data_IF_365017126608
#
_entry.id   IF_365017126608
#
_cell.length_a   1.000
_cell.length_b   1.000
_cell.length_c   1.000
_cell.angle_alpha   90.00
_cell.angle_beta   90.00
_cell.angle_gamma   90.00
#
_symmetry.space_group_name_H-M   'P 1'
#
loop_
_entity.id
_entity.type
_entity.pdbx_description
1 polymer ?
#
# COMPACT_ATOMS: atom_id res chain seq x y z
N UNK A 1 12.25 11.09 5.96
CA UNK A 1 12.63 9.94 6.74
C UNK A 1 12.94 9.31 5.32
N UNK A 2 14.17 9.01 4.66
CA UNK A 2 15.00 8.52 3.82
C UNK A 2 14.74 6.64 3.82
N UNK A 3 13.76 6.42 4.08
CA UNK A 3 13.33 4.75 3.74
C UNK A 3 14.32 3.87 3.18
N UNK A 4 15.16 3.20 3.27
CA UNK A 4 15.58 2.11 2.75
C UNK A 4 14.72 1.42 2.08
N UNK A 5 15.08 1.35 0.71
CA UNK A 5 14.12 0.34 -0.22
C UNK A 5 14.46 -1.26 -0.45
N UNK A 6 15.88 -0.96 -1.09
CA UNK A 6 16.53 -2.12 -1.69
C UNK A 6 18.05 -2.26 -0.77
N UNK A 7 18.31 -3.46 -0.53
CA UNK A 7 19.63 -3.86 -0.30
C UNK A 7 20.61 -3.77 -1.50
N UNK A 8 19.87 -3.94 -3.10
CA UNK A 8 21.40 -4.38 -3.77
C UNK A 8 21.50 -2.93 -4.71
N UNK A 9 20.38 -2.00 -4.85
CA UNK A 9 20.32 -0.45 -5.50
C UNK A 9 20.33 0.18 -4.59
N UNK A 10 20.77 1.31 -4.95
CA UNK A 10 20.63 2.71 -4.23
C UNK A 10 19.20 3.52 -4.26
N UNK A 11 17.80 2.88 -4.28
CA UNK A 11 16.89 3.37 -4.22
C UNK A 11 16.11 3.19 -3.07
N UNK A 12 15.42 4.51 -2.29
CA UNK A 12 15.29 5.08 -1.24
C UNK A 12 14.09 6.13 -1.78
N UNK A 13 13.09 6.02 -0.11
CA UNK A 13 12.16 6.72 -0.27
C UNK A 13 10.49 6.19 -0.34
N UNK A 14 10.36 6.19 0.24
CA UNK A 14 8.84 5.77 0.47
C UNK A 14 7.85 5.80 -1.48
N UNK A 15 8.23 6.89 -1.35
CA UNK A 15 7.74 7.77 -2.54
C UNK A 15 8.22 6.67 -3.93
N UNK A 16 9.29 6.07 -3.71
CA UNK A 16 9.70 5.33 -4.77
C UNK A 16 9.63 3.39 -4.86
N UNK A 17 8.70 3.15 -3.80
CA UNK A 17 8.44 1.41 -3.43
C UNK A 17 7.73 1.21 -5.16
N UNK A 18 6.78 1.75 -5.79
CA UNK A 18 6.18 1.59 -6.79
C UNK A 18 7.06 1.58 -8.09
N UNK A 19 7.83 2.04 -8.13
CA UNK A 19 8.55 2.62 -9.28
C UNK A 19 9.45 1.25 -10.06
N UNK A 20 8.87 0.93 -11.14
CA UNK A 20 9.37 -0.40 -11.72
C UNK A 20 10.50 -0.12 -13.06
N UNK A 21 10.97 1.42 -13.05
CA UNK A 21 11.95 1.99 -14.14
C UNK A 21 13.27 1.34 -13.19
N UNK A 22 13.67 -0.10 -13.90
CA UNK A 22 14.94 -0.51 -13.75
C UNK A 22 15.96 0.32 -14.02
N UNK A 23 15.85 1.59 -14.78
CA UNK A 23 17.33 2.49 -15.54
C UNK A 23 17.73 3.22 -13.85
N UNK A 24 17.03 3.20 -12.84
CA UNK A 24 16.65 4.14 -11.61
C UNK A 24 17.53 3.09 -10.58
N UNK A 25 17.67 1.58 -10.85
CA UNK A 25 18.24 0.71 -9.89
C UNK A 25 19.70 0.52 -9.89
N UNK A 26 20.28 1.98 -9.99
CA UNK A 26 21.78 2.15 -9.66
C UNK A 26 22.52 1.33 -8.61
N UNK A 27 23.48 0.20 -8.90
CA UNK A 27 24.05 -0.63 -7.70
C UNK A 27 24.52 -0.54 -6.73
N UNK A 28 24.82 -0.62 -5.59
CA UNK A 28 25.83 -0.30 -4.59
C UNK A 28 26.72 -0.45 -4.44
N UNK A 29 27.90 0.63 -4.19
CA UNK A 29 29.01 -0.02 -3.61
C UNK A 29 29.71 -0.45 -3.00
N UNK A 30 30.48 -1.78 -3.19
CA UNK A 30 30.36 -2.85 -2.48
C UNK A 30 31.75 -2.30 -1.09
N UNK A 31 32.47 -1.43 -1.29
CA UNK A 31 33.19 -0.86 -0.77
C UNK A 31 33.09 0.20 0.26
N UNK A 32 31.84 1.08 -0.43
CA UNK A 32 31.37 1.55 0.33
C UNK A 32 30.03 0.69 1.59
N UNK A 33 29.62 -0.26 1.34
CA UNK A 33 28.82 -1.01 2.00
C UNK A 33 29.98 -2.10 3.21
N UNK A 34 31.19 -2.14 2.54
CA UNK A 34 32.12 -2.62 3.56
C UNK A 34 32.44 -1.86 4.50
N UNK A 35 32.63 -0.39 4.17
CA UNK A 35 33.04 0.05 5.18
C UNK A 35 31.94 0.59 6.11
N UNK A 36 31.12 0.98 5.51
CA UNK A 36 29.79 1.35 7.05
C UNK A 36 29.48 0.04 7.48
N UNK A 37 29.70 -1.31 7.11
CA UNK A 37 29.27 -2.49 8.27
C UNK A 37 30.65 -2.84 9.03
N UNK A 38 31.83 -2.24 9.16
CA UNK A 38 33.05 -2.18 9.77
C UNK A 38 32.55 -1.14 10.68
N UNK A 39 32.54 -0.10 10.42
CA UNK A 39 31.93 1.03 11.82
C UNK A 39 30.54 0.98 12.33
N UNK A 40 29.86 0.09 11.76
CA UNK A 40 28.55 -0.52 12.51
C UNK A 40 29.42 -1.46 13.43
N UNK A 41 29.53 -2.27 13.15
CA UNK A 41 30.40 -3.59 14.16
C UNK A 41 31.59 -2.40 15.56
N UNK A 42 31.75 -1.69 14.79
CA UNK A 42 32.69 -0.83 16.13
C UNK A 42 32.04 0.30 16.75
N UNK A 43 30.94 0.80 16.20
CA UNK A 43 30.49 1.16 17.15
C UNK A 43 29.69 0.98 18.32
N UNK A 44 30.41 1.37 19.22
CA UNK A 44 30.05 1.66 20.38
C UNK A 44 28.69 1.59 21.64
N UNK A 45 28.18 2.12 21.04
CA UNK A 45 26.43 2.48 21.16
C UNK A 45 25.35 2.27 20.31
N UNK A 46 24.27 1.76 20.50
CA UNK A 46 22.96 1.47 19.97
C UNK A 46 22.39 2.47 18.90
N UNK A 47 22.66 3.60 19.45
CA UNK A 47 21.84 5.02 18.95
C UNK A 47 22.96 5.41 17.76
N UNK A 48 24.50 4.26 17.90
CA UNK A 48 25.21 5.06 16.51
C UNK A 48 25.34 3.81 15.51
N UNK A 49 24.92 2.98 15.76
CA UNK A 49 24.36 1.10 15.08
C UNK A 49 23.14 2.15 14.19
N UNK A 50 22.38 2.57 14.77
CA UNK A 50 20.62 2.81 14.58
C UNK A 50 20.79 3.66 13.29
N UNK A 51 21.70 4.92 13.61
CA UNK A 51 22.01 5.76 13.16
C UNK A 51 22.56 5.60 11.25
N UNK A 52 23.93 4.45 11.91
CA UNK A 52 24.23 3.98 10.42
C UNK A 52 23.49 2.80 9.54
N UNK A 53 22.41 2.27 10.37
CA UNK A 53 21.58 1.49 9.52
C UNK A 53 20.25 2.32 9.04
N UNK A 54 20.03 3.27 9.46
CA UNK A 54 19.20 4.29 8.83
C UNK A 54 19.62 4.86 7.88
N UNK A 55 21.18 5.38 7.56
CA UNK A 55 21.47 6.36 6.40
C UNK A 55 22.12 5.37 5.59
N UNK A 56 22.66 4.24 5.98
CA UNK A 56 23.24 3.63 4.95
C UNK A 56 22.89 2.69 4.86
N UNK A 57 21.89 1.73 5.76
CA UNK A 57 21.15 0.13 5.45
C UNK A 57 21.82 -0.94 5.56
N UNK A 58 22.77 -0.68 5.95
CA UNK A 58 23.93 -1.88 6.69
C UNK A 58 24.08 -2.42 7.71
N UNK A 59 23.90 -3.71 7.88
CA UNK A 59 24.46 -4.05 9.43
C UNK A 59 26.07 -5.05 9.42
N UNK A 60 26.52 -5.45 10.34
CA UNK A 60 27.94 -6.29 10.17
C UNK A 60 27.37 -7.43 10.06
N UNK A 61 27.71 -8.67 9.68
CA UNK A 61 27.61 -9.85 9.57
C UNK A 61 29.12 -10.82 9.53
N UNK A 62 29.06 -11.97 10.36
CA UNK A 62 30.30 -12.54 9.94
C UNK A 62 30.83 -13.03 8.76
N UNK A 63 29.34 -13.09 7.74
CA UNK A 63 29.77 -12.83 6.62
C UNK A 63 30.81 -12.53 5.95
N UNK A 64 31.04 -11.19 6.40
CA UNK A 64 32.23 -10.19 6.11
C UNK A 64 33.42 -10.35 6.56
N UNK A 65 33.43 -11.70 6.66
CA UNK A 65 34.73 -12.25 7.14
C UNK A 65 35.56 -12.94 6.06
N UNK A 66 34.40 -13.37 4.61
CA UNK A 66 34.82 -13.73 3.43
C UNK A 66 35.09 -12.48 2.70
N UNK A 67 36.67 -12.58 2.11
CA UNK A 67 37.11 -11.66 1.40
C UNK A 67 36.31 -11.37 -0.23
N UNK A 68 35.51 -12.49 -0.61
CA UNK A 68 34.83 -12.63 -1.72
C UNK A 68 33.22 -12.27 -1.56
N UNK A 69 32.94 -12.37 -0.14
CA UNK A 69 31.62 -11.88 -0.35
C UNK A 69 31.47 -10.61 -0.08
N UNK A 70 30.29 -10.41 -1.32
CA UNK A 70 29.19 -9.35 -1.77
C UNK A 70 27.89 -9.60 -1.63
N UNK A 71 27.33 -8.49 -0.48
CA UNK A 71 25.91 -8.63 -0.33
C UNK A 71 25.08 -8.13 -1.54
N UNK A 72 25.52 -7.02 -2.05
CA UNK A 72 24.97 -6.87 -3.70
C UNK A 72 24.76 -8.24 -4.33
N UNK A 73 25.38 -8.71 -4.58
CA UNK A 73 25.37 -10.10 -5.76
C UNK A 73 24.64 -11.38 -5.20
N UNK A 74 25.10 -11.52 -3.54
CA UNK A 74 24.95 -13.00 -2.97
C UNK A 74 24.21 -12.95 -2.20
N UNK A 75 22.94 -11.95 -2.08
CA UNK A 75 22.25 -12.00 -1.37
C UNK A 75 20.99 -12.40 -2.19
N UNK A 76 20.63 -13.87 -1.98
CA UNK A 76 19.06 -14.46 -2.27
C UNK A 76 18.31 -14.11 -1.45
N UNK A 77 17.53 -13.48 -2.37
CA UNK A 77 15.92 -13.02 -1.68
C UNK A 77 15.49 -14.46 -1.14
N UNK A 78 14.95 -14.00 -0.29
CA UNK A 78 13.91 -15.33 0.06
C UNK A 78 12.46 -15.37 -0.62
N UNK A 79 12.66 -16.03 -1.48
CA UNK A 79 11.80 -16.39 -2.49
C UNK A 79 10.13 -16.82 -1.30
N UNK A 80 10.36 -17.78 -1.02
CA UNK A 80 9.22 -18.14 -0.27
C UNK A 80 8.36 -17.28 0.71
N UNK A 81 9.37 -16.01 1.46
CA UNK A 81 9.05 -15.25 2.52
C UNK A 81 8.40 -14.16 1.37
N UNK A 82 9.17 -13.60 0.74
CA UNK A 82 8.38 -12.97 -0.65
C UNK A 82 7.07 -13.04 -1.33
N UNK A 83 6.99 -14.63 -1.33
CA UNK A 83 5.82 -14.73 -2.39
C UNK A 83 4.48 -14.92 -1.77
N UNK A 84 5.12 -15.56 -0.25
CA UNK A 84 4.00 -16.15 0.68
C UNK A 84 3.26 -15.11 1.44
N UNK A 85 4.38 -14.20 2.25
CA UNK A 85 4.03 -13.50 3.29
C UNK A 85 4.20 -12.19 2.56
N UNK A 86 4.29 -12.06 1.45
CA UNK A 86 4.45 -10.15 0.72
C UNK A 86 3.43 -11.00 -0.29
N UNK A 87 3.47 -11.39 -1.36
CA UNK A 87 2.64 -11.34 -2.96
C UNK A 87 1.30 -11.97 -2.26
N UNK A 88 1.33 -13.52 -2.01
CA UNK A 88 0.12 -13.91 -1.85
C UNK A 88 -0.73 -13.19 -0.73
N UNK A 89 0.07 -13.05 0.12
CA UNK A 89 -0.79 -12.33 1.43
C UNK A 89 -1.51 -11.15 1.27
N UNK A 90 -0.33 -9.89 0.55
CA UNK A 90 -1.46 -9.18 0.04
C UNK A 90 -2.46 -8.99 -0.99
N UNK A 91 -2.44 -10.00 -1.92
CA UNK A 91 -2.88 -10.06 -2.60
C UNK A 91 -4.49 -10.74 -2.37
N UNK A 92 -4.56 -11.32 -1.23
CA UNK A 92 -5.92 -12.43 -0.37
C UNK A 92 -6.09 -11.35 0.76
N UNK A 93 -5.42 -10.66 1.34
CA UNK A 93 -6.33 -9.50 2.25
C UNK A 93 -6.48 -8.10 1.73
N UNK A 94 -5.59 -7.89 0.29
CA UNK A 94 -5.68 -6.19 -0.14
C UNK A 94 -6.34 -6.47 -1.08
N UNK A 95 -6.20 -6.89 -2.14
CA UNK A 95 -7.31 -7.45 -3.44
C UNK A 95 -8.51 -7.83 -3.01
N UNK A 96 -8.28 -8.90 -3.15
CA UNK A 96 -9.01 -9.55 -2.48
C UNK A 96 -10.04 -9.93 -1.48
N UNK A 97 -9.40 -8.52 -0.33
CA UNK A 97 -10.19 -9.08 1.09
C UNK A 97 -10.58 -9.76 1.82
N UNK A 98 -10.18 -11.29 1.49
CA UNK A 98 -10.32 -12.82 2.06
C UNK A 98 -9.90 -12.35 3.69
N UNK A 99 -10.32 -11.16 3.89
CA UNK A 99 -10.07 -11.10 5.82
C UNK A 99 -11.23 -10.65 6.50
N UNK A 100 -11.36 -11.06 7.83
CA UNK A 100 -12.78 -9.98 8.74
C UNK A 100 -12.67 -8.67 8.73
N UNK A 101 -11.02 -8.06 8.43
CA UNK A 101 -10.86 -6.65 8.67
C UNK A 101 -12.03 -6.43 7.35
N UNK A 102 -12.83 -5.69 8.02
CA UNK A 102 -13.90 -4.64 7.04
C UNK A 102 -12.47 -4.09 6.31
N UNK A 103 -13.38 -3.57 4.87
CA UNK A 103 -12.86 -2.83 3.96
C UNK A 103 -11.73 -1.81 4.65
N UNK A 104 -10.59 -2.06 3.69
CA UNK A 104 -9.49 -1.11 4.14
C UNK A 104 -10.15 0.61 3.87
N UNK A 105 -10.96 0.87 5.17
CA UNK A 105 -11.27 2.47 5.22
C UNK A 105 -10.24 3.34 5.80
N UNK A 106 -9.93 4.45 5.89
CA UNK A 106 -8.75 5.20 6.65
C UNK A 106 -9.39 4.23 8.53
N UNK A 107 -9.06 5.18 9.33
CA UNK A 107 -8.83 4.29 10.23
C UNK A 107 -10.13 4.76 11.41
N UNK A 108 -10.76 5.42 10.72
CA UNK A 108 -12.47 5.93 10.97
C UNK A 108 -13.71 5.28 9.96
N UNK A 109 -13.01 4.51 9.08
CA UNK A 109 -14.49 3.56 8.34
C UNK A 109 -14.58 3.73 7.30
N UNK A 110 -13.98 4.62 6.37
CA UNK A 110 -14.44 5.82 5.21
C UNK A 110 -13.62 5.31 4.04
N UNK A 111 -14.36 5.73 2.82
CA UNK A 111 -13.26 4.77 1.68
C UNK A 111 -12.66 6.26 0.81
N UNK A 112 -11.50 6.34 0.02
CA UNK A 112 -11.20 6.76 -0.66
C UNK A 112 -11.81 7.00 -1.91
N UNK A 113 -11.77 8.32 -2.51
CA UNK A 113 -12.15 8.97 -3.76
C UNK A 113 -11.21 8.27 -4.89
N UNK A 114 -9.96 9.10 -4.93
CA UNK A 114 -8.84 8.84 -5.52
C UNK A 114 -7.33 9.03 -4.88
N UNK A 115 -6.40 8.34 -5.64
CA UNK A 115 -5.05 8.76 -5.18
C UNK A 115 -4.55 9.91 -5.68
N UNK A 116 -3.63 10.37 -4.59
CA UNK A 116 -2.90 11.76 -5.66
C UNK A 116 -1.74 11.77 -5.12
N UNK A 117 -0.62 11.82 -5.65
CA UNK A 117 0.82 11.60 -5.82
C UNK A 117 1.06 12.59 -4.71
N UNK A 118 1.18 13.11 -3.28
CA UNK A 118 1.16 13.30 -2.53
C UNK A 118 2.72 14.01 -2.08
N UNK A 119 3.39 14.87 -1.81
CA UNK A 119 4.71 15.40 -1.59
C UNK A 119 4.48 15.63 -0.46
N UNK A 120 5.60 14.61 0.50
CA UNK A 120 5.85 14.31 1.84
C UNK A 120 6.30 15.71 2.15
N UNK A 121 6.00 16.71 3.13
CA UNK A 121 6.93 17.25 4.17
C UNK A 121 8.28 17.22 4.26
N UNK A 122 8.95 17.86 3.56
CA UNK A 122 11.06 18.09 3.81
C UNK A 122 11.52 19.77 4.20
N UNK A 123 12.05 19.40 5.10
CA UNK A 123 12.16 21.12 5.32
C UNK A 123 13.15 22.01 4.47
N UNK A 124 13.93 21.23 3.59
CA UNK A 124 14.53 22.07 2.47
C UNK A 124 14.09 22.30 0.90
N UNK A 125 12.27 21.57 1.30
CA UNK A 125 11.58 22.05 -0.19
C UNK A 125 11.10 22.85 -0.45
N UNK A 126 10.67 24.22 0.70
CA UNK A 126 10.10 24.93 0.56
C UNK A 126 10.70 26.08 1.90
N UNK A 127 11.70 26.82 1.12
CA UNK A 127 12.53 28.02 1.72
C UNK A 127 11.78 29.32 2.56
N UNK A 128 10.34 29.21 1.57
CA UNK A 128 9.55 30.37 2.04
C UNK A 128 8.16 30.20 2.83
N UNK A 129 8.51 29.38 3.18
CA UNK A 129 7.32 29.01 4.03
C UNK A 129 8.02 28.61 5.89
N UNK A 130 6.94 28.95 6.78
CA UNK A 130 7.65 28.51 8.48
C UNK A 130 7.82 27.42 8.35
N UNK A 131 8.90 26.46 8.97
CA UNK A 131 9.60 25.59 9.34
C UNK A 131 8.45 24.71 10.03
N UNK A 132 7.82 23.65 10.06
CA UNK A 132 7.35 22.56 10.72
C UNK A 132 7.85 22.20 11.68
N UNK A 133 7.08 22.17 13.32
CA UNK A 133 7.83 21.73 14.50
C UNK A 133 7.21 20.11 13.67
N UNK A 134 8.57 19.36 14.45
CA UNK A 134 8.33 17.81 14.27
C UNK A 134 6.97 17.54 14.51
N UNK A 135 6.49 17.61 15.87
CA UNK A 135 5.17 17.37 16.21
C UNK A 135 4.12 17.27 15.29
N UNK A 136 4.01 18.53 14.03
CA UNK A 136 3.18 18.41 13.05
C UNK A 136 3.00 18.23 11.88
N UNK A 137 4.66 17.19 11.67
CA UNK A 137 4.54 17.08 10.33
C UNK A 137 3.74 15.73 10.01
N UNK A 138 3.39 14.70 11.07
CA UNK A 138 2.51 13.65 10.81
C UNK A 138 0.91 14.19 10.55
N UNK A 139 1.00 15.59 10.46
CA UNK A 139 -0.52 16.05 10.37
C UNK A 139 -0.23 16.39 8.81
N UNK A 140 0.55 16.76 8.35
CA UNK A 140 0.65 16.92 6.37
C UNK A 140 0.35 15.61 6.42
N UNK A 141 0.41 14.24 6.46
CA UNK A 141 -0.10 13.19 6.12
C UNK A 141 -1.33 12.52 6.20
N UNK A 142 -2.21 13.27 7.40
CA UNK A 142 -3.72 13.13 7.88
C UNK A 142 -4.56 13.84 6.80
N UNK A 143 -4.05 15.38 6.35
CA UNK A 143 -4.18 16.53 5.87
C UNK A 143 -4.71 15.82 4.46
N UNK A 144 -3.74 15.42 3.87
CA UNK A 144 -3.43 14.87 2.28
C UNK A 144 -4.58 13.95 2.28
N UNK A 145 -4.16 12.93 3.38
CA UNK A 145 -5.57 12.09 3.50
C UNK A 145 -7.17 11.92 3.34
N UNK A 146 -7.35 12.96 3.92
CA UNK A 146 -8.72 13.57 4.45
C UNK A 146 -8.97 14.08 2.77
N UNK A 147 -8.43 14.53 2.33
CA UNK A 147 -8.58 15.29 0.93
C UNK A 147 -8.59 14.01 -0.16
N UNK A 148 -8.29 12.81 -0.28
CA UNK A 148 -8.50 11.75 -0.83
C UNK A 148 -10.00 11.16 -0.46
N UNK A 149 -10.54 11.44 0.56
CA UNK A 149 -11.33 10.44 0.83
C UNK A 149 -13.56 11.15 0.04
N UNK A 150 -13.80 9.84 -0.07
CA UNK A 150 -14.86 10.29 -0.63
C UNK A 150 -16.39 11.11 -0.10
N UNK A 151 -16.42 11.70 -0.75
CA UNK A 151 -17.99 12.48 -0.70
C UNK A 151 -19.40 11.99 -1.07
N UNK A 152 -19.72 11.26 -1.84
CA UNK A 152 -20.18 10.33 -2.19
C UNK A 152 -20.21 8.75 -1.99
N UNK A 153 -21.50 8.16 -1.28
CA UNK A 153 -21.74 6.82 -1.10
C UNK A 153 -21.68 6.17 -0.01
N UNK A 154 -21.60 5.00 -0.03
CA UNK A 154 -22.62 4.04 1.25
C UNK A 154 -21.39 4.26 2.92
N UNK A 155 -19.86 5.12 2.49
CA UNK A 155 -19.19 5.03 3.30
C UNK A 155 -18.58 6.38 3.25
N UNK A 156 -19.21 7.54 2.94
CA UNK A 156 -18.30 8.88 2.34
C UNK A 156 -18.49 9.40 3.62
N UNK A 157 -18.04 10.93 3.56
CA UNK A 157 -17.89 11.99 4.64
C UNK A 157 -18.54 13.16 3.77
N UNK A 158 -19.29 13.83 4.95
CA UNK A 158 -19.80 15.43 4.06
C UNK A 158 -18.50 16.37 3.91
N UNK A 159 -19.29 17.33 3.42
CA UNK A 159 -18.19 17.97 3.36
C UNK A 159 -18.17 19.06 4.61
N UNK A 160 -19.21 18.76 5.49
CA UNK A 160 -19.07 19.57 6.67
C UNK A 160 -18.43 19.00 7.61
N UNK A 161 -18.19 17.59 7.53
CA UNK A 161 -17.56 16.90 8.55
C UNK A 161 -16.02 17.05 7.91
N UNK A 162 -15.77 17.24 6.68
CA UNK A 162 -14.33 17.60 5.93
C UNK A 162 -13.58 18.78 6.48
N UNK A 163 -14.47 19.87 6.37
CA UNK A 163 -13.96 20.89 6.99
C UNK A 163 -14.02 20.79 9.00
N UNK A 164 -14.80 20.02 9.53
CA UNK A 164 -14.54 20.14 11.40
C UNK A 164 -13.46 19.02 11.06
N UNK A 165 -13.39 18.27 10.30
CA UNK A 165 -11.54 17.21 10.88
C UNK A 165 -10.03 18.10 9.89
N UNK A 166 -10.46 18.68 8.94
CA UNK A 166 -9.07 19.85 8.51
C UNK A 166 -8.76 21.08 9.42
N UNK A 167 -10.31 21.31 10.40
CA UNK A 167 -10.22 22.29 11.60
C UNK A 167 -9.70 21.70 12.57
N UNK A 168 -10.09 20.35 13.20
CA UNK A 168 -8.64 20.08 14.12
C UNK A 168 -8.01 19.27 14.38
N UNK A 169 -7.90 18.91 13.10
CA UNK A 169 -6.52 18.16 12.75
C UNK A 169 -4.82 18.84 12.46
N UNK A 170 -5.63 20.18 11.80
CA UNK A 170 -4.14 20.58 11.05
C UNK A 170 -3.97 21.66 11.52
N UNK A 171 -2.41 22.44 11.54
CA UNK A 171 -1.62 23.80 12.25
C UNK A 171 -2.33 24.82 10.62
N UNK A 172 -2.09 26.15 10.97
CA UNK A 172 -2.10 26.75 9.95
C UNK A 172 -0.98 26.47 8.73
N UNK A 173 0.24 26.43 9.39
CA UNK A 173 1.82 25.56 8.40
C UNK A 173 1.35 24.06 7.73
N UNK A 174 0.87 23.41 8.13
CA UNK A 174 0.35 22.30 7.56
C UNK A 174 -0.50 22.77 6.56
N UNK A 175 -1.77 23.49 6.63
CA UNK A 175 -2.52 23.45 5.98
C UNK A 175 -2.06 24.58 4.88
N UNK A 176 -1.08 25.46 4.99
CA UNK A 176 -0.38 26.15 3.97
C UNK A 176 0.82 25.54 3.07
N UNK A 177 1.30 24.08 3.57
CA UNK A 177 2.34 23.46 2.75
C UNK A 177 1.44 22.97 1.84
N UNK A 178 0.21 22.56 2.40
CA UNK A 178 -0.61 21.26 1.36
C UNK A 178 -1.12 22.35 0.22
N UNK A 179 -1.64 23.54 0.81
CA UNK A 179 -2.02 24.55 -0.21
C UNK A 179 -1.07 25.06 -1.42
N UNK A 180 0.60 24.94 -0.81
CA UNK A 180 1.46 25.13 -2.06
C UNK A 180 1.86 24.34 -2.43
N UNK A 181 1.93 22.78 -1.71
CA UNK A 181 1.71 21.70 -3.23
C UNK A 181 1.00 21.32 -4.19
N UNK A 182 0.14 21.48 -3.93
CA UNK A 182 -1.25 22.37 -4.85
C UNK A 182 -1.18 23.13 -5.72
N UNK A 183 0.17 24.29 -5.27
CA UNK A 183 -0.13 25.40 -6.28
C UNK A 183 -0.97 26.31 -6.42
N UNK A 184 -2.06 25.98 -5.34
CA UNK A 184 -2.85 26.96 -5.30
C UNK A 184 -3.32 28.34 -5.30
N UNK A 185 -3.28 29.13 -5.68
CA UNK A 185 -3.31 30.60 -6.04
C UNK A 185 -4.44 30.84 -4.50
N UNK A 186 -3.34 32.04 -3.99
CA UNK A 186 -3.98 32.49 -2.64
C UNK A 186 -5.09 33.70 -2.57
N UNK A 187 -5.84 33.74 -3.80
CA UNK A 187 -7.02 34.71 -4.28
C UNK A 187 -8.11 34.14 -4.72
N UNK A 188 -9.33 34.32 -4.05
CA UNK A 188 -10.41 33.48 -4.02
C UNK A 188 -11.07 33.96 -5.39
N UNK A 189 -11.23 33.64 -6.72
CA UNK A 189 -11.93 33.80 -7.13
C UNK A 189 -13.64 33.89 -6.81
N UNK A 190 -14.65 34.60 -6.08
CA UNK A 190 -15.47 34.76 -5.80
C UNK A 190 -16.44 33.96 -6.56
N UNK A 191 -17.05 32.96 -6.23
CA UNK A 191 -18.10 31.80 -6.82
C UNK A 191 -19.46 32.59 -6.56
N UNK A 192 -20.17 33.50 -7.58
CA UNK A 192 -21.17 34.60 -7.31
C UNK A 192 -22.28 34.47 -6.42
N UNK A 193 -22.44 34.99 -5.52
CA UNK A 193 -23.59 35.46 -4.92
C UNK A 193 -23.64 37.03 -4.80
N UNK A 194 -23.97 37.57 -5.16
CA UNK A 194 -24.32 39.07 -6.09
C UNK A 194 -24.91 39.69 -4.49
N UNK A 195 -24.21 40.18 -3.85
CA UNK A 195 -24.52 41.63 -3.27
C UNK A 195 -23.34 42.55 -2.75
N UNK A 196 -24.33 43.81 -3.44
CA UNK A 196 -23.55 44.91 -3.08
C UNK A 196 -23.20 45.66 -2.45
N UNK A 197 -21.82 45.71 -1.69
CA UNK A 197 -21.32 47.10 -0.84
C UNK A 197 -20.14 47.18 -1.39
N UNK A 198 -19.46 48.19 -1.17
CA UNK A 198 -18.21 49.07 -1.30
C UNK A 198 -17.17 48.22 -1.04
N UNK A 199 -15.86 48.29 -1.61
CA UNK A 199 -14.49 48.06 -1.63
C UNK A 199 -13.46 49.30 -0.40
N UNK A 200 -13.43 48.06 0.29
CA UNK A 200 -12.66 48.83 1.34
C UNK A 200 -11.50 47.22 1.48
N UNK A 201 -10.30 48.22 0.96
CA UNK A 201 -8.64 47.24 1.23
C UNK A 201 -8.45 47.19 2.45
N UNK A 202 -8.52 45.78 2.75
CA UNK A 202 -8.57 45.26 4.28
C UNK A 202 -6.90 44.28 3.78
N UNK A 203 -6.04 44.83 4.19
CA UNK A 203 -4.99 43.87 4.40
C UNK A 203 -5.66 42.33 5.35
N UNK A 204 -6.16 41.93 4.72
CA UNK A 204 -6.37 40.80 6.10
C UNK A 204 -5.69 39.81 6.47
N UNK A 205 -5.00 39.55 7.52
CA UNK A 205 -4.11 38.38 7.93
C UNK A 205 -4.83 37.40 7.67
N UNK A 206 -4.38 36.28 6.55
CA UNK A 206 -4.63 35.39 6.09
C UNK A 206 -5.27 34.27 7.04
N UNK A 207 -6.56 33.58 7.32
CA UNK A 207 -6.91 33.08 8.72
C UNK A 207 -6.60 31.83 8.12
N UNK A 208 -6.79 30.84 9.12
CA UNK A 208 -6.40 29.20 8.45
C UNK A 208 -7.95 29.03 8.73
N UNK A 209 -9.32 29.32 8.07
CA UNK A 209 -10.08 28.82 7.39
C UNK A 209 -9.83 29.44 6.01
N UNK A 210 -9.19 30.26 5.94
CA UNK A 210 -8.48 30.46 4.25
C UNK A 210 -8.45 29.64 3.28
N UNK A 211 -7.19 28.89 4.12
CA UNK A 211 -6.42 27.37 3.65
C UNK A 211 -8.00 26.39 3.56
N UNK A 212 -8.46 26.14 4.27
CA UNK A 212 -9.35 25.34 4.71
C UNK A 212 -10.42 25.49 3.51
N UNK A 213 -11.09 26.47 3.04
CA UNK A 213 -11.39 26.85 2.03
C UNK A 213 -11.34 26.60 0.41
N UNK A 214 -10.03 27.39 0.60
CA UNK A 214 -9.14 26.77 -0.54
C UNK A 214 -9.29 25.35 -0.84
N UNK A 215 -8.70 24.39 0.19
CA UNK A 215 -8.69 23.19 -0.34
C UNK A 215 -9.94 22.28 -0.39
N UNK A 216 -11.03 22.78 -0.08
CA UNK A 216 -12.15 22.42 -0.05
C UNK A 216 -12.97 23.18 -1.47
N UNK A 217 -12.40 23.86 -1.81
CA UNK A 217 -12.79 24.18 -3.26
C UNK A 217 -12.15 23.55 -4.45
N UNK A 218 -11.01 23.26 -4.27
CA UNK A 218 -9.86 22.55 -4.75
C UNK A 218 -10.86 20.78 -4.93
N UNK A 219 -10.91 20.14 -3.23
CA UNK A 219 -11.78 19.09 -3.18
C UNK A 219 -12.69 18.90 -4.38
N UNK A 220 -13.75 19.84 -4.16
CA UNK A 220 -14.71 19.45 -5.06
C UNK A 220 -14.30 19.67 -6.27
N UNK A 221 -13.51 19.63 -7.31
CA UNK A 221 -13.24 19.73 -8.47
C UNK A 221 -12.47 18.75 -8.58
N UNK A 222 -12.36 17.75 -7.68
CA UNK A 222 -11.98 16.00 -7.62
C UNK A 222 -12.96 14.93 -7.92
N UNK A 223 -12.73 13.55 -8.37
CA UNK A 223 -13.84 13.02 -7.96
C UNK A 223 -14.26 12.28 -6.40
N UNK A 224 -15.67 12.92 -6.43
CA UNK A 224 -16.42 12.62 -5.54
C UNK A 224 -17.15 11.56 -4.95
N UNK A 225 -16.71 10.37 -5.83
CA UNK A 225 -16.79 8.85 -5.37
C UNK A 225 -16.05 8.10 -5.85
N UNK A 226 -15.38 7.19 -5.48
CA UNK A 226 -14.53 5.98 -5.73
C UNK A 226 -15.13 5.61 -7.03
N UNK A 227 -14.33 6.21 -8.28
CA UNK A 227 -14.32 5.31 -9.29
C UNK A 227 -14.02 4.06 -9.74
N UNK A 228 -13.11 3.34 -8.59
CA UNK A 228 -12.49 1.38 -8.78
C UNK A 228 -14.04 1.37 -8.41
N UNK A 229 -14.26 0.39 -9.00
CA UNK A 229 -15.57 -0.27 -8.38
C UNK A 229 -14.67 -1.86 -7.71
N UNK A 230 -15.14 -1.80 -6.30
CA UNK A 230 -14.29 -2.37 -5.27
C UNK A 230 -15.42 -3.92 -5.25
N UNK A 231 -14.91 -4.63 -5.64
CA UNK A 231 -15.13 -6.25 -6.07
C UNK A 231 -15.26 -6.74 -4.17
N UNK A 232 -16.54 -6.57 -3.73
CA UNK A 232 -17.17 -7.23 -2.03
C UNK A 232 -16.88 -8.29 -2.44
N UNK A 233 -15.38 -8.80 -2.48
CA UNK A 233 -14.80 -10.41 -2.36
C UNK A 233 -14.96 -10.93 -0.93
N UNK A 234 -14.56 -10.38 -0.08
CA UNK A 234 -14.71 -10.29 1.68
C UNK A 234 -15.54 -10.40 2.40
N UNK A 235 -17.02 -10.78 1.78
CA UNK A 235 -17.87 -10.35 2.67
C UNK A 235 -18.31 -11.65 4.02
N UNK A 236 -19.14 -11.06 4.69
CA UNK A 236 -18.74 -12.38 6.27
C UNK A 236 -19.15 -13.79 5.60
N UNK A 237 -20.35 -14.06 4.45
CA UNK A 237 -20.40 -15.40 3.91
C UNK A 237 -19.50 -16.26 3.43
N UNK A 238 -18.96 -15.17 2.20
CA UNK A 238 -17.33 -16.02 1.78
C UNK A 238 -16.39 -16.31 2.68
N UNK A 239 -16.60 -15.20 3.73
CA UNK A 239 -15.06 -16.13 5.07
C UNK A 239 -15.84 -16.97 5.80
N UNK A 240 -17.32 -17.43 6.10
CA UNK A 240 -18.06 -18.42 6.70
C UNK A 240 -17.48 -19.88 5.44
N UNK A 241 -17.68 -19.47 4.68
CA UNK A 241 -17.48 -20.76 3.77
C UNK A 241 -16.39 -20.87 3.34
N UNK A 242 -15.30 -20.03 3.27
CA UNK A 242 -13.73 -20.29 3.18
C UNK A 242 -13.32 -20.70 4.50
N UNK A 243 -13.88 -20.86 6.10
CA UNK A 243 -13.81 -21.56 6.83
C UNK A 243 -14.60 -23.01 7.28
N UNK A 244 -15.24 -23.01 6.59
CA UNK A 244 -15.97 -24.29 5.94
C UNK A 244 -15.19 -25.42 5.53
N UNK A 245 -14.82 -24.61 4.04
CA UNK A 245 -14.16 -25.64 3.30
C UNK A 245 -12.84 -26.36 3.91
N UNK A 246 -12.19 -24.77 4.97
CA UNK A 246 -11.13 -25.92 5.82
C UNK A 246 -11.15 -26.83 6.80
N UNK A 247 -12.20 -27.11 7.32
CA UNK A 247 -12.73 -27.64 8.14
C UNK A 247 -13.15 -29.19 7.45
N UNK A 248 -13.94 -29.34 6.86
CA UNK A 248 -14.29 -30.39 5.83
C UNK A 248 -13.36 -30.92 5.33
N UNK A 249 -12.48 -30.42 4.75
CA UNK A 249 -11.26 -30.99 3.71
C UNK A 249 -10.67 -31.61 4.63
N UNK A 250 -10.38 -32.80 4.22
CA UNK A 250 -9.24 -33.71 4.65
C UNK A 250 -8.13 -33.24 3.40
N UNK A 251 -6.87 -32.96 4.50
CA UNK A 251 -5.48 -32.96 4.13
C UNK A 251 -4.62 -33.65 4.18
N UNK A 252 -3.48 -33.87 3.34
CA UNK A 252 -1.94 -34.77 3.59
C UNK A 252 -1.70 -34.03 4.96
N UNK A 253 -0.85 -35.31 5.96
CA UNK A 253 -0.27 -35.10 6.92
C UNK A 253 0.71 -33.50 6.60
N UNK A 254 1.32 -34.40 5.91
CA UNK A 254 3.10 -33.14 4.89
C UNK A 254 2.80 -31.55 5.18
N UNK A 255 1.25 -30.94 4.55
CA UNK A 255 0.90 -29.65 4.46
C UNK A 255 0.77 -28.97 6.13
N UNK A 256 1.15 -27.72 5.98
CA UNK A 256 1.08 -27.14 7.28
C UNK A 256 -0.54 -26.75 7.54
N UNK A 257 -0.60 -26.81 9.13
CA UNK A 257 -2.19 -26.57 9.38
C UNK A 257 -2.20 -25.41 9.36
N UNK A 258 -3.59 -24.90 8.85
CA UNK A 258 -4.12 -23.75 8.84
C UNK A 258 -5.38 -23.64 10.11
N UNK A 259 -5.31 -22.46 10.62
CA UNK A 259 -6.42 -21.87 11.40
C UNK A 259 -7.83 -21.84 10.93
N UNK A 260 -8.80 -22.99 11.66
CA UNK A 260 -9.95 -23.20 11.16
C UNK A 260 -10.87 -21.86 11.23
N UNK A 261 -10.40 -20.61 12.01
CA UNK A 261 -10.96 -19.70 12.32
C UNK A 261 -10.62 -18.69 11.97
N UNK A 262 -9.85 -18.97 10.11
CA UNK A 262 -9.27 -17.91 9.10
C UNK A 262 -9.94 -16.78 9.17
N UNK A 263 -9.60 -15.45 9.49
CA UNK A 263 -9.96 -14.14 8.95
C UNK A 263 -10.08 -13.60 10.31
N UNK A 264 -10.66 -14.34 11.49
CA UNK A 264 -10.97 -13.81 12.62
C UNK A 264 -10.06 -13.15 13.50
N UNK A 265 -9.53 -12.08 14.15
CA UNK A 265 -8.73 -11.26 15.20
C UNK A 265 -8.27 -12.67 15.63
N UNK A 266 -8.26 -13.81 16.46
CA UNK A 266 -8.47 -14.93 17.32
C UNK A 266 -7.52 -15.50 16.47
N UNK A 267 -7.69 -15.82 15.03
CA UNK A 267 -6.52 -16.84 14.68
C UNK A 267 -5.25 -16.44 14.61
N UNK A 268 -5.27 -15.08 14.91
CA UNK A 268 -3.42 -14.25 14.79
C UNK A 268 -3.64 -14.22 13.14
N UNK A 269 -1.96 -14.31 13.32
CA UNK A 269 -0.88 -13.89 12.20
C UNK A 269 -0.73 -15.49 11.42
N UNK A 270 -0.89 -15.35 10.06
CA UNK A 270 -0.97 -16.47 8.79
C UNK A 270 0.78 -16.62 8.80
N UNK A 271 1.30 -17.68 8.91
CA UNK A 271 2.60 -17.80 8.57
C UNK A 271 2.93 -18.49 7.37
N UNK A 272 3.92 -18.33 6.74
CA UNK A 272 4.43 -18.49 5.11
C UNK A 272 3.78 -19.82 4.65
N UNK A 273 3.89 -21.28 5.55
CA UNK A 273 3.70 -22.62 4.96
C UNK A 273 2.10 -22.48 5.65
N UNK A 274 1.56 -22.06 6.17
CA UNK A 274 0.27 -21.68 6.02
C UNK A 274 -0.35 -20.96 5.23
N UNK A 275 0.21 -19.98 4.41
CA UNK A 275 -0.04 -19.35 3.35
C UNK A 275 -0.04 -20.12 1.59
N UNK A 276 1.13 -21.03 2.05
CA UNK A 276 1.27 -22.12 0.82
C UNK A 276 -0.01 -23.20 1.28
N UNK A 277 -0.55 -23.56 2.23
CA UNK A 277 -1.81 -24.31 2.21
C UNK A 277 -3.18 -23.81 1.86
N UNK A 278 -2.80 -22.57 2.09
CA UNK A 278 -4.29 -21.29 1.65
C UNK A 278 -4.68 -21.34 0.38
N UNK A 279 -2.98 -21.41 -0.43
CA UNK A 279 -3.42 -20.60 -1.80
C UNK A 279 -3.28 -22.06 -2.55
N UNK A 280 -2.57 -23.12 -2.42
CA UNK A 280 -2.73 -24.16 -3.17
C UNK A 280 -3.60 -25.13 -2.82
N UNK A 281 -4.31 -25.15 -1.67
CA UNK A 281 -5.34 -25.64 -1.30
C UNK A 281 -6.89 -25.31 -1.15
N UNK A 282 -6.86 -24.81 -0.55
CA UNK A 282 -8.88 -24.39 0.18
C UNK A 282 -8.98 -23.06 -0.52
N UNK A 283 -8.10 -21.86 -1.34
CA UNK A 283 -8.45 -20.93 -1.50
C UNK A 283 -8.96 -21.28 -3.22
N UNK A 284 -8.29 -21.74 -3.92
CA UNK A 284 -8.58 -22.29 -4.97
C UNK A 284 -10.33 -23.51 -4.81
N UNK A 285 -10.13 -24.53 -4.12
CA UNK A 285 -11.59 -24.88 -4.16
C UNK A 285 -12.75 -24.24 -3.83
N UNK A 286 -12.02 -23.00 -2.64
CA UNK A 286 -13.62 -21.89 -1.90
C UNK A 286 -13.67 -20.96 -3.22
N UNK A 287 -12.79 -20.52 -4.09
CA UNK A 287 -13.16 -19.43 -5.42
C UNK A 287 -13.78 -20.25 -6.19
N UNK A 288 -13.27 -21.37 -6.83
CA UNK A 288 -13.55 -21.53 -7.71
C UNK A 288 -15.08 -22.07 -7.33
N UNK A 289 -15.76 -22.59 -6.35
CA UNK A 289 -16.77 -23.03 -6.61
C UNK A 289 -18.03 -21.55 -6.15
N UNK A 290 -17.61 -20.58 -6.01
CA UNK A 290 -18.14 -19.60 -5.17
C UNK A 290 -18.34 -18.40 -6.64
N UNK A 291 -16.90 -18.44 -7.39
CA UNK A 291 -16.92 -17.43 -8.10
C UNK A 291 -16.59 -17.88 -9.95
N UNK A 292 -16.45 -19.30 -10.23
CA UNK A 292 -16.25 -19.92 -11.27
C UNK A 292 -16.99 -20.11 -12.29
N UNK A 293 -17.82 -21.33 -11.48
CA UNK A 293 -18.81 -22.18 -12.56
C UNK A 293 -20.65 -22.22 -11.67
N UNK A 294 -21.29 -21.67 -12.07
CA UNK A 294 -23.08 -21.33 -11.87
C UNK A 294 -23.53 -22.70 -12.32
N UNK A 295 -23.35 -24.28 -11.60
CA UNK A 295 -24.34 -25.07 -12.17
C UNK A 295 -24.34 -25.54 -14.05
N UNK A 296 -22.90 -25.58 -14.26
CA UNK A 296 -22.03 -25.77 -15.45
C UNK A 296 -21.79 -24.70 -16.52
N UNK A 297 -22.33 -23.87 -16.15
CA UNK A 297 -22.45 -22.04 -16.92
C UNK A 297 -21.22 -21.04 -16.27
N UNK A 298 -19.98 -21.35 -16.94
CA UNK A 298 -18.86 -19.82 -16.69
C UNK A 298 -19.76 -18.68 -16.79
N UNK A 299 -19.86 -18.28 -15.75
CA UNK A 299 -19.91 -16.85 -15.63
C UNK A 299 -19.43 -15.86 -16.94
N UNK A 300 -20.64 -14.84 -17.37
CA UNK A 300 -20.85 -13.85 -18.70
C UNK A 300 -19.08 -12.89 -18.23
N UNK A 301 -18.38 -12.97 -19.73
CA UNK A 301 -16.96 -12.04 -19.52
C UNK A 301 -17.61 -11.11 -20.28
N UNK A 302 -18.56 -10.42 -19.38
CA UNK A 302 -18.69 -8.88 -19.20
C UNK A 302 -18.60 -8.02 -17.85
N UNK A 303 -18.64 -6.62 -17.75
CA UNK A 303 -18.00 -5.82 -16.87
C UNK A 303 -19.38 -6.22 -15.31
N UNK A 304 -20.45 -7.22 -15.34
CA UNK A 304 -21.54 -7.58 -14.65
C UNK A 304 -20.53 -8.41 -13.04
N UNK A 305 -20.97 -7.98 -12.32
CA UNK A 305 -20.40 -8.62 -10.78
C UNK A 305 -20.00 -10.30 -11.48
N UNK A 306 -20.49 -10.78 -11.54
CA UNK A 306 -19.99 -12.50 -11.81
C UNK A 306 -19.24 -12.60 -12.69
N UNK A 307 -19.03 -11.41 -13.65
CA UNK A 307 -18.25 -11.50 -14.72
C UNK A 307 -16.52 -11.15 -14.28
N UNK A 308 -16.25 -9.92 -13.41
CA UNK A 308 -15.20 -9.13 -13.05
C UNK A 308 -15.10 -10.46 -11.66
N UNK A 309 -15.79 -11.17 -10.92
CA UNK A 309 -15.36 -12.12 -9.51
C UNK A 309 -14.68 -13.28 -10.38
N UNK A 310 -14.98 -14.02 -11.87
CA UNK A 310 -14.69 -14.70 -12.76
C UNK A 310 -13.27 -13.98 -13.08
N UNK A 311 -13.00 -12.76 -13.39
CA UNK A 311 -11.65 -12.35 -13.89
C UNK A 311 -10.80 -12.30 -12.69
N UNK A 312 -10.96 -11.89 -11.37
CA UNK A 312 -10.05 -11.69 -10.24
C UNK A 312 -10.34 -13.24 -9.68
N UNK A 313 -11.01 -14.44 -10.17
CA UNK A 313 -10.89 -15.56 -10.12
C UNK A 313 -9.18 -15.77 -10.91
N UNK A 314 -9.71 -15.60 -12.21
CA UNK A 314 -8.54 -16.43 -13.09
C UNK A 314 -6.90 -15.53 -12.80
N UNK A 315 -7.14 -14.26 -12.56
CA UNK A 315 -6.07 -13.53 -12.08
C UNK A 315 -5.30 -14.56 -10.35
N UNK A 316 -6.21 -14.28 -9.69
CA UNK A 316 -6.09 -15.68 -8.43
C UNK A 316 -5.33 -16.91 -8.53
N UNK A 317 -5.91 -17.53 -9.91
CA UNK A 317 -5.49 -19.03 -9.74
C UNK A 317 -3.66 -18.77 -10.69
N UNK A 318 -3.85 -17.64 -11.58
CA UNK A 318 -3.05 -17.59 -12.21
C UNK A 318 -1.44 -17.27 -11.27
N UNK A 319 -1.46 -16.41 -9.82
CA UNK A 319 -0.66 -16.40 -9.07
C UNK A 319 -0.48 -17.57 -8.41
N UNK A 320 -1.67 -18.48 -8.09
CA UNK A 320 -1.22 -19.73 -7.19
C UNK A 320 -0.67 -20.64 -7.66
N UNK A 321 -0.89 -21.17 -9.55
CA UNK A 321 -0.60 -21.89 -10.23
C UNK A 321 1.21 -22.28 -9.97
N UNK A 322 2.04 -21.42 -9.64
CA UNK A 322 3.36 -21.85 -9.57
C UNK A 322 3.53 -22.76 -8.47
N UNK A 323 2.85 -21.72 -7.52
CA UNK A 323 2.78 -23.01 -5.93
C UNK A 323 2.51 -24.40 -6.16
N UNK A 324 1.98 -24.98 -7.22
CA UNK A 324 1.59 -26.19 -7.23
C UNK A 324 2.35 -27.07 -8.07
N UNK A 325 3.18 -26.67 -9.02
CA UNK A 325 4.30 -26.73 -9.60
C UNK A 325 5.64 -27.39 -8.81
N UNK A 326 5.90 -26.52 -8.36
CA UNK A 326 6.76 -25.95 -6.74
C UNK A 326 6.82 -27.04 -5.86
N UNK A 327 5.44 -27.78 -5.43
CA UNK A 327 5.21 -28.99 -4.65
C UNK A 327 4.96 -30.39 -5.61
N UNK A 328 5.07 -30.25 -6.63
CA UNK A 328 5.03 -31.75 -7.44
C UNK A 328 6.55 -31.66 -7.85
N UNK A 329 7.90 -30.65 -8.48
CA UNK A 329 8.82 -30.79 -9.18
C UNK A 329 10.18 -30.46 -8.06
N UNK A 330 10.38 -29.80 -7.09
CA UNK A 330 11.08 -29.67 -5.98
C UNK A 330 12.37 -29.04 -6.89
N UNK A 331 12.64 -28.06 -7.89
CA UNK A 331 13.31 -28.17 -8.81
C UNK A 331 13.23 -26.43 -8.90
N UNK A 332 14.48 -26.00 -8.84
CA UNK A 332 15.30 -24.61 -9.18
C UNK A 332 14.30 -23.63 -9.35
N UNK A 333 14.23 -22.76 -8.27
CA UNK A 333 13.86 -21.75 -8.20
C UNK A 333 14.18 -20.31 -8.80
N UNK A 334 15.08 -20.37 -9.90
CA UNK A 334 16.04 -19.20 -10.25
C UNK A 334 15.22 -18.68 -11.71
N UNK A 335 14.52 -19.42 -12.36
CA UNK A 335 14.15 -19.58 -13.86
C UNK A 335 12.27 -18.70 -13.84
N UNK A 336 11.60 -19.34 -12.73
CA UNK A 336 10.19 -19.40 -12.60
C UNK A 336 9.49 -17.80 -11.97
N UNK A 337 10.89 -17.45 -11.31
CA UNK A 337 10.32 -16.02 -9.96
C UNK A 337 10.90 -15.17 -11.37
N UNK A 338 11.34 -14.82 -11.90
CA UNK A 338 11.48 -13.95 -13.14
C UNK A 338 10.51 -13.28 -14.17
N UNK A 339 10.05 -14.96 -14.25
CA UNK A 339 8.81 -14.57 -15.16
C UNK A 339 7.56 -14.80 -15.05
N UNK A 340 7.37 -14.75 -13.60
CA UNK A 340 6.32 -14.45 -12.49
C UNK A 340 6.28 -13.29 -12.45
N UNK A 341 7.50 -12.62 -11.72
CA UNK A 341 7.20 -11.10 -12.09
C UNK A 341 7.35 -10.01 -13.44
N UNK A 342 7.69 -10.67 -14.26
CA UNK A 342 6.96 -10.68 -15.67
C UNK A 342 5.61 -10.13 -15.51
N UNK A 343 5.15 -11.37 -15.40
CA UNK A 343 3.32 -11.86 -15.95
C UNK A 343 2.88 -10.93 -14.36
N UNK A 344 2.87 -10.97 -13.16
CA UNK A 344 2.34 -10.31 -12.28
C UNK A 344 2.33 -8.75 -12.45
N UNK A 345 3.77 -8.17 -13.16
CA UNK A 345 3.86 -6.57 -12.97
C UNK A 345 3.73 -6.43 -14.84
N UNK A 346 3.75 -6.88 -15.90
CA UNK A 346 2.81 -6.74 -16.90
C UNK A 346 0.84 -6.74 -16.78
N UNK A 347 0.65 -6.52 -15.68
CA UNK A 347 -0.88 -6.23 -15.61
C UNK A 347 -0.72 -4.88 -16.12
N UNK A 348 -1.26 -4.98 -17.62
CA UNK A 348 -1.64 -3.93 -18.38
C UNK A 348 -2.63 -2.63 -17.20
N UNK A 349 -2.45 -1.52 -16.78
CA UNK A 349 -3.31 -0.67 -16.92
C UNK A 349 -4.48 -1.17 -17.13
N UNK A 350 -5.73 -1.57 -15.80
CA UNK A 350 -6.81 -1.68 -15.74
C UNK A 350 -6.90 -0.29 -14.59
N UNK A 351 -6.80 0.67 -14.84
CA UNK A 351 -7.25 1.88 -14.01
C UNK A 351 -6.81 2.78 -14.96
N UNK A 352 -7.41 3.61 -15.99
CA UNK A 352 -7.61 5.06 -16.63
C UNK A 352 -9.24 4.81 -16.34
#
# INVERSE_FOLDING_TARGET
MLGLICSCCQLRGKNQIYNTDHSLCVPRDVEELRHWSRAYKEAQTLSERKDIFENHGVRWSSLRLLDYWDPTRMLVVDAMHCILKGVVHYHCQHVLRLNASAPKHCADGLMYAFDWPWIGYEPEAVPELPRLKEKHVPDVSKVQETLCLALEGEDSMTLNQVWTRLDNQATKGTLQFVVHTLELSLQLNTVGVKSRSKAKKVTSTVMKNHFIALLLNWRLQQPLSSVAHILRTGTPEMLSYIQEVIRETQKPSWLDVVPKNYGEAKAGSIKAGEWRTLSSLYFPVALIIRWGDNNGCAPPNNESESGLLLKALDHTMALFQPFGTMLIFGSSICGLCSRILEKVLHVPTFMQ
#
